data_IF_621765009753
#
_entry.id   IF_621765009753
#
_cell.length_a   1.000
_cell.length_b   1.000
_cell.length_c   1.000
_cell.angle_alpha   90.00
_cell.angle_beta   90.00
_cell.angle_gamma   90.00
#
_symmetry.space_group_name_H-M   'P 1'
#
loop_
_entity.id
_entity.type
_entity.pdbx_description
1 polymer ?
#
# COMPACT_ATOMS: atom_id res chain seq x y z
N UNK A 1 35.17 72.38 6.89
CA UNK A 1 34.32 71.39 7.37
C UNK A 1 34.00 70.17 5.89
N UNK A 2 34.79 68.99 6.01
CA UNK A 2 34.71 68.19 5.05
C UNK A 2 33.71 66.82 5.46
N UNK A 3 32.19 66.58 5.20
CA UNK A 3 32.01 65.76 5.91
C UNK A 3 32.03 64.55 5.35
N UNK A 4 32.68 63.13 5.93
CA UNK A 4 33.46 62.10 5.67
C UNK A 4 32.13 61.12 5.38
N UNK A 5 32.14 60.78 4.21
CA UNK A 5 31.04 59.51 3.84
C UNK A 5 31.73 58.36 4.19
N UNK A 6 30.81 57.66 5.21
CA UNK A 6 31.33 56.29 5.47
C UNK A 6 30.49 55.66 4.32
N UNK A 7 31.46 54.74 4.03
CA UNK A 7 30.76 53.84 3.40
C UNK A 7 30.18 52.05 4.00
N UNK A 8 28.93 52.07 3.81
CA UNK A 8 28.71 50.67 4.48
C UNK A 8 29.02 49.23 3.85
N UNK A 9 29.65 48.60 4.71
CA UNK A 9 30.04 47.56 4.16
C UNK A 9 28.83 46.56 3.46
N UNK A 10 29.06 46.03 1.89
CA UNK A 10 28.06 45.10 1.49
C UNK A 10 27.38 43.89 2.35
N UNK A 11 26.42 43.72 2.33
CA UNK A 11 25.98 42.47 3.42
C UNK A 11 25.97 41.22 2.38
N UNK A 12 26.39 40.31 2.86
CA UNK A 12 27.21 39.00 2.24
C UNK A 12 25.63 38.09 1.75
N UNK A 13 25.76 37.74 1.14
CA UNK A 13 24.13 37.17 0.80
C UNK A 13 24.50 35.70 1.57
N UNK A 14 23.55 35.67 1.96
CA UNK A 14 23.53 34.25 3.10
C UNK A 14 23.23 32.86 1.92
N UNK A 15 23.99 31.34 2.04
CA UNK A 15 24.09 30.86 1.24
C UNK A 15 22.58 29.86 1.67
N UNK A 16 21.83 29.43 0.78
CA UNK A 16 20.84 28.89 0.54
C UNK A 16 20.36 27.96 1.98
N UNK A 17 19.85 27.92 2.77
CA UNK A 17 19.69 26.82 3.87
C UNK A 17 19.25 25.74 3.29
N UNK A 18 20.53 24.49 3.25
CA UNK A 18 20.61 23.61 2.88
C UNK A 18 18.83 22.85 2.86
N UNK A 19 18.42 22.07 1.56
CA UNK A 19 17.00 21.85 1.52
C UNK A 19 17.03 20.24 2.47
N UNK A 20 16.38 20.56 3.68
CA UNK A 20 16.16 19.38 4.38
C UNK A 20 15.60 18.80 3.92
N UNK A 21 15.90 17.33 3.28
CA UNK A 21 15.88 16.15 2.78
C UNK A 21 14.56 15.46 3.60
N UNK A 22 13.22 15.73 3.37
CA UNK A 22 12.10 14.81 3.88
C UNK A 22 12.08 14.14 4.53
N UNK A 23 11.52 13.68 5.96
CA UNK A 23 12.47 13.14 6.84
C UNK A 23 11.57 11.46 5.80
N UNK A 24 12.09 10.50 5.93
CA UNK A 24 11.58 9.40 4.56
C UNK A 24 10.41 8.93 5.77
N UNK A 25 9.52 8.50 4.71
CA UNK A 25 7.96 8.17 4.81
C UNK A 25 7.67 7.19 6.25
N UNK A 26 7.06 7.79 6.99
CA UNK A 26 7.06 7.07 8.77
C UNK A 26 6.01 5.91 7.85
N UNK A 27 6.66 4.46 8.73
CA UNK A 27 5.94 3.57 8.42
C UNK A 27 5.62 2.76 9.86
N UNK A 28 4.15 2.97 9.98
CA UNK A 28 3.85 2.60 11.40
C UNK A 28 3.91 1.01 11.72
N UNK A 29 5.11 0.58 12.32
CA UNK A 29 4.70 -0.72 12.97
C UNK A 29 4.54 -0.95 14.08
N UNK A 30 3.85 -1.37 14.83
CA UNK A 30 2.91 -1.00 16.07
C UNK A 30 3.68 -1.96 16.79
N UNK A 31 3.90 -3.10 16.67
CA UNK A 31 5.30 -4.05 17.82
C UNK A 31 6.57 -3.96 17.81
N UNK A 32 6.94 -2.49 17.18
CA UNK A 32 8.45 -2.08 16.46
C UNK A 32 8.98 -0.87 17.55
N UNK A 33 7.18 0.44 17.87
CA UNK A 33 7.29 1.54 18.64
C UNK A 33 7.50 0.92 20.30
N UNK A 34 7.57 1.74 21.15
CA UNK A 34 7.96 1.53 22.09
C UNK A 34 6.50 2.41 23.03
N UNK A 35 6.39 1.98 24.19
CA UNK A 35 5.38 2.45 24.60
C UNK A 35 5.11 4.13 24.57
N UNK A 36 5.68 4.78 24.69
CA UNK A 36 5.67 6.34 24.96
C UNK A 36 4.93 6.44 22.94
N UNK A 37 5.81 6.17 22.42
CA UNK A 37 5.30 6.08 21.01
C UNK A 37 3.94 5.63 19.96
N UNK A 38 3.83 4.87 20.80
CA UNK A 38 2.22 3.44 21.11
C UNK A 38 1.22 4.55 21.24
N UNK A 39 1.23 5.25 22.86
CA UNK A 39 0.50 6.33 23.14
C UNK A 39 -0.02 7.13 22.11
N UNK A 40 1.48 7.90 21.85
CA UNK A 40 1.39 9.48 21.17
C UNK A 40 0.42 8.93 19.88
N UNK A 41 0.77 7.52 19.37
CA UNK A 41 0.44 7.53 17.66
C UNK A 41 -1.11 6.91 17.68
N UNK A 42 -1.37 5.89 19.40
CA UNK A 42 -3.29 5.77 19.24
C UNK A 42 -3.79 7.42 19.62
N UNK A 43 -3.51 8.37 20.44
CA UNK A 43 -4.03 9.13 20.31
C UNK A 43 -4.40 10.20 19.01
N UNK A 44 -3.28 10.40 18.10
CA UNK A 44 -3.68 10.97 16.77
C UNK A 44 -4.33 10.05 16.27
N UNK A 45 -4.42 8.81 16.12
CA UNK A 45 -5.97 7.88 15.73
C UNK A 45 -6.61 7.91 16.21
N UNK A 46 -7.40 8.00 17.50
CA UNK A 46 -8.39 8.53 18.29
C UNK A 46 -8.92 9.39 17.27
N UNK A 47 -8.03 10.81 17.40
CA UNK A 47 -8.43 12.04 16.72
C UNK A 47 -9.35 11.78 14.91
N UNK A 48 -8.23 11.19 14.48
CA UNK A 48 -8.90 10.72 12.99
C UNK A 48 -9.70 10.17 13.09
N UNK A 49 -10.02 8.87 13.67
CA UNK A 49 -10.83 7.95 13.92
C UNK A 49 -12.33 8.47 14.18
N UNK A 50 -12.45 10.02 14.94
CA UNK A 50 -13.55 10.45 15.53
C UNK A 50 -14.34 11.50 13.97
N UNK A 51 -13.13 12.14 13.33
CA UNK A 51 -13.32 12.48 12.24
C UNK A 51 -13.91 11.71 11.42
N UNK A 52 -13.54 10.38 11.04
CA UNK A 52 -13.44 9.63 10.09
C UNK A 52 -14.64 8.89 10.34
N UNK A 53 -15.50 8.44 11.52
CA UNK A 53 -16.79 8.60 11.68
C UNK A 53 -17.72 9.32 11.90
N UNK A 54 -17.43 10.73 11.72
CA UNK A 54 -18.19 11.73 11.83
C UNK A 54 -18.43 12.12 10.32
N UNK A 55 -17.58 12.63 9.22
CA UNK A 55 -17.21 12.38 8.19
C UNK A 55 -18.39 11.40 7.68
N UNK A 56 -17.96 10.17 7.26
CA UNK A 56 -18.54 8.95 6.41
C UNK A 56 -20.15 8.61 7.15
N UNK A 57 -20.42 8.96 8.37
CA UNK A 57 -21.27 8.17 9.14
C UNK A 57 -21.33 6.63 9.44
N UNK A 58 -19.96 6.12 9.75
CA UNK A 58 -20.00 4.64 9.41
C UNK A 58 -19.82 4.58 11.14
N UNK A 59 -20.65 4.96 12.00
CA UNK A 59 -20.66 4.54 13.69
C UNK A 59 -21.13 3.08 14.15
N UNK A 60 -21.55 2.76 13.00
CA UNK A 60 -22.27 1.07 13.38
C UNK A 60 -21.13 0.30 12.61
N UNK A 61 -20.02 0.78 12.27
CA UNK A 61 -19.26 -0.26 11.15
C UNK A 61 -17.50 -0.38 11.97
N UNK A 62 -17.47 0.90 12.60
CA UNK A 62 -15.91 0.70 13.57
C UNK A 62 -16.64 0.22 14.99
N UNK A 63 -15.90 -0.66 15.27
CA UNK A 63 -15.99 -1.04 16.65
C UNK A 63 -15.68 -0.25 18.11
N UNK A 64 -16.58 0.36 18.90
CA UNK A 64 -16.28 1.15 20.03
C UNK A 64 -15.30 0.92 20.87
N UNK A 65 -14.20 -0.14 20.76
CA UNK A 65 -13.31 -0.89 21.13
C UNK A 65 -12.63 -1.00 20.12
N UNK A 66 -12.14 -0.49 19.18
CA UNK A 66 -11.41 -0.47 18.03
C UNK A 66 -9.66 -0.46 18.53
N UNK A 67 -9.20 0.29 19.33
CA UNK A 67 -7.85 0.32 20.05
C UNK A 67 -7.64 -0.98 20.84
N UNK A 68 -8.75 -1.63 21.26
CA UNK A 68 -8.17 -2.70 21.94
C UNK A 68 -7.74 -3.85 21.05
N UNK A 69 -8.42 -3.83 19.64
CA UNK A 69 -8.51 -5.15 18.53
C UNK A 69 -7.29 -4.63 17.57
N UNK A 70 -5.66 -5.32 18.00
CA UNK A 70 -4.90 -5.27 17.00
C UNK A 70 -4.75 -5.27 15.27
N UNK A 71 -5.98 -5.93 15.09
CA UNK A 71 -6.39 -6.41 13.48
C UNK A 71 -6.83 -5.16 13.12
N UNK A 72 -7.66 -4.37 14.07
CA UNK A 72 -8.29 -3.26 13.42
C UNK A 72 -8.03 -2.39 13.46
N UNK A 73 -6.67 -2.06 14.67
CA UNK A 73 -5.91 -0.83 14.62
C UNK A 73 -4.73 -1.01 13.30
N UNK A 74 -4.18 -2.09 12.80
CA UNK A 74 -3.59 -2.57 11.54
C UNK A 74 -4.33 -1.83 10.50
N UNK A 75 -5.36 -2.01 10.36
CA UNK A 75 -7.16 -1.27 9.36
C UNK A 75 -6.82 -0.04 9.22
N UNK A 76 -7.09 0.44 10.56
CA UNK A 76 -6.98 2.07 10.96
C UNK A 76 -5.97 3.02 9.83
N UNK A 77 -4.69 1.71 10.67
CA UNK A 77 -3.04 2.48 10.21
C UNK A 77 -3.24 2.64 8.64
N UNK A 78 -3.33 1.49 8.19
CA UNK A 78 -3.60 1.64 6.41
C UNK A 78 -4.49 2.42 5.92
N UNK A 79 -5.56 2.47 6.94
CA UNK A 79 -6.49 4.15 5.88
C UNK A 79 -5.92 5.07 6.72
N UNK A 80 -5.02 5.35 7.82
CA UNK A 80 -4.85 6.85 7.94
C UNK A 80 -3.71 7.03 7.06
N UNK A 81 -2.64 6.05 7.40
CA UNK A 81 -1.20 6.63 6.13
C UNK A 81 -1.84 6.95 4.80
N UNK A 82 -2.70 6.08 4.37
CA UNK A 82 -3.01 6.31 3.10
C UNK A 82 -3.99 7.90 2.83
N UNK A 83 -4.74 8.00 3.70
CA UNK A 83 -5.37 9.52 4.23
C UNK A 83 -4.52 10.64 4.30
N UNK A 84 -3.82 10.49 5.23
CA UNK A 84 -2.35 11.55 5.20
C UNK A 84 -1.74 11.71 3.85
N UNK A 85 -1.21 10.86 3.05
CA UNK A 85 -0.53 10.89 1.87
C UNK A 85 -1.29 11.57 0.72
N UNK A 86 -2.47 11.41 0.60
CA UNK A 86 -3.29 11.66 -0.30
C UNK A 86 -3.79 13.08 -0.24
N UNK A 87 -3.92 13.78 1.50
CA UNK A 87 -4.52 14.48 1.92
C UNK A 87 -3.28 15.71 2.26
N UNK A 88 -2.22 15.26 2.90
CA UNK A 88 -0.95 16.28 3.43
C UNK A 88 0.57 15.99 2.40
N UNK A 89 0.49 14.74 1.95
CA UNK A 89 1.46 14.44 1.25
C UNK A 89 1.88 15.44 -0.21
N UNK A 90 2.66 14.82 -0.49
CA UNK A 90 3.53 16.02 -2.21
C UNK A 90 2.42 15.33 -3.21
N UNK A 91 1.69 16.42 -4.07
CA UNK A 91 0.80 15.94 -5.05
C UNK A 91 1.36 15.85 -5.86
N UNK A 92 2.46 16.04 -6.09
CA UNK A 92 3.52 15.59 -7.21
C UNK A 92 3.73 14.37 -7.46
N UNK A 93 3.43 13.35 -6.44
CA UNK A 93 3.97 12.06 -6.25
C UNK A 93 2.41 11.16 -5.72
N UNK A 94 1.48 12.04 -6.17
CA UNK A 94 -0.01 11.29 -6.05
C UNK A 94 -0.61 11.26 -7.86
N UNK A 95 -0.96 10.17 -8.02
CA UNK A 95 -2.19 9.97 -9.16
C UNK A 95 -3.71 11.13 -9.12
N UNK A 96 -3.63 11.37 -10.31
CA UNK A 96 -5.52 12.07 -10.26
C UNK A 96 -6.26 11.68 -9.51
N UNK A 97 -6.27 10.27 -9.26
CA UNK A 97 -7.75 9.62 -8.82
C UNK A 97 -6.64 9.27 -7.41
N UNK A 98 -5.69 9.80 -6.35
CA UNK A 98 -5.75 9.34 -5.48
C UNK A 98 -7.10 9.64 -4.01
N UNK A 99 -7.48 10.35 -3.94
CA UNK A 99 -8.74 10.78 -3.29
C UNK A 99 -9.82 9.23 -3.19
N UNK A 100 -10.25 9.37 -5.10
CA UNK A 100 -11.56 8.62 -5.16
C UNK A 100 -10.90 7.22 -4.82
N UNK A 101 -9.40 6.63 -5.15
CA UNK A 101 -9.24 5.77 -4.71
C UNK A 101 -8.99 5.11 -3.04
N UNK A 102 -8.47 6.24 -2.43
CA UNK A 102 -8.69 6.40 -0.90
C UNK A 102 -10.27 6.15 -0.16
N UNK A 103 -11.27 6.42 -0.92
CA UNK A 103 -12.32 6.69 -0.61
C UNK A 103 -12.88 4.92 -0.90
N UNK A 104 -12.29 4.39 -2.24
CA UNK A 104 -12.59 2.83 -2.34
C UNK A 104 -12.37 2.19 -1.51
N UNK A 105 -11.08 2.90 -1.26
CA UNK A 105 -10.42 1.62 -0.02
C UNK A 105 -10.93 2.00 1.17
N UNK A 106 -11.72 2.78 1.96
CA UNK A 106 -11.85 3.26 2.85
C UNK A 106 -13.45 1.68 3.15
N UNK A 107 -14.45 2.09 2.01
CA UNK A 107 -15.30 1.42 1.33
C UNK A 107 -15.19 0.00 2.01
N UNK A 108 -13.72 -0.77 1.05
CA UNK A 108 -13.73 -1.94 1.13
C UNK A 108 -13.16 -2.69 2.28
N UNK A 109 -12.89 -1.34 3.58
CA UNK A 109 -12.27 -1.75 4.29
C UNK A 109 -13.60 -2.11 5.69
N UNK A 110 -14.18 -1.27 5.92
CA UNK A 110 -15.64 -0.98 6.70
C UNK A 110 -15.89 -2.69 7.15
N UNK A 111 -16.15 -3.56 6.31
CA UNK A 111 -16.55 -4.77 7.13
C UNK A 111 -15.75 -5.50 8.12
N UNK A 112 -13.92 -5.15 7.99
CA UNK A 112 -12.86 -5.55 8.46
C UNK A 112 -12.84 -4.66 9.91
N UNK A 113 -13.32 -3.43 10.23
CA UNK A 113 -13.30 -2.42 11.42
C UNK A 113 -14.41 -2.68 12.78
N UNK A 114 -14.98 -3.84 12.31
CA UNK A 114 -16.24 -4.10 13.10
C UNK A 114 -15.40 -5.63 13.69
N UNK A 115 -16.38 -5.44 15.11
CA UNK A 115 -15.68 -7.01 15.87
C UNK A 115 -17.17 -7.12 16.46
N UNK A 116 -17.57 -9.22 15.76
CA UNK A 116 -18.88 -9.45 15.98
C UNK A 116 -19.08 -9.41 17.14
N UNK A 117 -18.20 -10.08 18.35
CA UNK A 117 -18.03 -10.16 19.81
C UNK A 117 -17.76 -9.25 20.71
N UNK A 118 -17.95 -7.86 20.44
CA UNK A 118 -17.62 -6.98 21.23
C UNK A 118 -18.91 -5.91 20.66
N UNK A 119 -20.12 -5.90 20.32
CA UNK A 119 -21.12 -5.19 19.99
C UNK A 119 -21.88 -4.76 21.43
N UNK A 120 -21.99 -4.98 22.88
CA UNK A 120 -22.44 -4.79 24.06
C UNK A 120 -21.49 -4.49 24.63
N UNK A 121 -20.35 -5.67 24.98
CA UNK A 121 -19.40 -5.11 25.65
C UNK A 121 -17.81 -5.96 25.04
N UNK A 122 -17.03 -5.64 25.48
CA UNK A 122 -15.76 -5.59 25.06
C UNK A 122 -15.53 -7.20 25.80
N UNK A 123 -15.09 -8.02 25.16
CA UNK A 123 -14.50 -9.45 25.12
C UNK A 123 -13.03 -9.67 24.71
N UNK A 124 -12.05 -9.76 25.62
CA UNK A 124 -10.90 -10.24 25.28
C UNK A 124 -10.77 -11.67 24.52
N UNK A 125 -10.13 -11.62 23.29
CA UNK A 125 -9.85 -13.16 22.33
C UNK A 125 -8.33 -13.41 22.57
N UNK A 126 -8.52 -14.56 23.37
CA UNK A 126 -7.40 -14.48 24.39
C UNK A 126 -6.25 -14.97 22.66
N UNK A 127 -4.31 -14.46 22.97
CA UNK A 127 -3.95 -14.37 21.78
C UNK A 127 -3.66 -16.04 21.09
N UNK A 128 -3.60 -16.53 20.03
CA UNK A 128 -3.75 -17.38 19.37
C UNK A 128 -2.20 -17.99 19.22
N UNK A 129 -2.43 -19.61 20.47
CA UNK A 129 -1.10 -20.31 20.01
C UNK A 129 -0.47 -20.11 18.94
N UNK A 130 0.80 -19.45 18.56
CA UNK A 130 1.81 -19.44 17.42
C UNK A 130 2.79 -20.64 17.67
N UNK A 131 2.85 -21.13 16.75
CA UNK A 131 3.68 -22.27 16.59
C UNK A 131 5.27 -21.72 16.04
N UNK A 132 5.99 -21.72 17.21
CA UNK A 132 6.95 -21.44 17.17
C UNK A 132 8.30 -22.07 16.90
N UNK A 133 7.36 -23.82 17.61
CA UNK A 133 7.81 -24.63 16.93
C UNK A 133 6.75 -25.35 16.26
N UNK A 134 6.84 -25.32 15.33
CA UNK A 134 5.98 -25.67 14.53
C UNK A 134 7.01 -27.23 13.89
N UNK A 135 6.65 -28.32 14.35
CA UNK A 135 6.67 -29.54 14.35
C UNK A 135 6.54 -30.32 13.01
N UNK A 136 5.07 -29.91 13.00
CA UNK A 136 4.39 -30.22 11.86
C UNK A 136 4.91 -29.64 10.56
N UNK A 137 5.17 -28.36 10.35
CA UNK A 137 5.84 -27.47 9.37
C UNK A 137 7.45 -28.69 9.28
N UNK A 138 8.23 -28.23 10.12
CA UNK A 138 9.10 -29.35 9.79
C UNK A 138 9.70 -30.67 9.26
N UNK A 139 8.18 -31.32 9.68
CA UNK A 139 8.30 -32.95 9.66
C UNK A 139 7.98 -33.15 8.03
N UNK A 140 6.69 -31.90 7.49
CA UNK A 140 6.16 -31.76 6.23
C UNK A 140 7.72 -31.11 5.15
N UNK A 141 8.82 -30.66 5.67
CA UNK A 141 9.68 -30.61 4.87
C UNK A 141 10.46 -31.64 5.05
N UNK A 142 10.67 -32.73 6.18
CA UNK A 142 11.70 -33.78 6.30
C UNK A 142 11.80 -34.47 4.95
N UNK A 143 10.36 -35.09 4.58
CA UNK A 143 10.17 -35.24 2.86
C UNK A 143 10.23 -34.52 2.13
N UNK A 144 10.22 -33.67 1.15
CA UNK A 144 10.10 -32.49 0.23
C UNK A 144 8.97 -33.05 -0.61
N UNK A 145 7.82 -32.11 -0.29
CA UNK A 145 7.16 -32.71 -0.85
C UNK A 145 7.27 -32.21 -2.59
N UNK A 146 6.12 -32.97 -3.40
CA UNK A 146 5.92 -33.18 -4.88
C UNK A 146 6.03 -31.29 -5.04
N UNK A 147 5.21 -30.42 -4.26
CA UNK A 147 5.52 -29.26 -3.99
C UNK A 147 6.34 -28.27 -3.81
N UNK A 148 7.60 -28.88 -3.30
CA UNK A 148 8.75 -28.18 -3.56
C UNK A 148 9.97 -28.58 -4.38
N UNK A 149 9.09 -30.19 -5.19
CA UNK A 149 10.43 -30.45 -5.97
C UNK A 149 10.09 -30.42 -7.37
N UNK A 150 8.86 -29.92 -7.61
CA UNK A 150 8.01 -30.34 -8.76
C UNK A 150 8.79 -29.16 -9.81
N UNK A 151 9.23 -30.06 -10.78
CA UNK A 151 9.19 -29.11 -12.15
C UNK A 151 8.95 -27.98 -12.11
N UNK A 152 9.47 -25.79 -12.44
CA UNK A 152 8.94 -24.95 -12.54
C UNK A 152 7.97 -25.19 -13.99
N UNK A 153 6.87 -24.93 -13.82
CA UNK A 153 5.83 -25.02 -14.95
C UNK A 153 5.20 -23.63 -15.19
N UNK A 154 4.97 -22.30 -15.72
CA UNK A 154 4.46 -21.55 -15.99
C UNK A 154 3.01 -21.92 -17.33
N UNK A 155 2.05 -22.29 -16.71
CA UNK A 155 1.17 -22.28 -17.52
C UNK A 155 1.26 -21.73 -18.87
N UNK A 156 1.24 -20.14 -18.59
CA UNK A 156 1.11 -19.03 -19.79
C UNK A 156 2.10 -19.48 -21.08
N UNK A 157 3.18 -19.69 -20.63
CA UNK A 157 4.18 -20.21 -21.78
C UNK A 157 3.68 -20.63 -22.86
N UNK A 158 3.01 -22.08 -22.79
CA UNK A 158 2.56 -22.82 -23.45
C UNK A 158 1.71 -22.57 -24.00
N UNK A 159 0.89 -21.23 -23.66
CA UNK A 159 0.02 -20.74 -24.20
C UNK A 159 0.14 -19.47 -25.22
N UNK A 160 1.39 -18.79 -24.98
CA UNK A 160 2.34 -17.94 -25.64
C UNK A 160 2.90 -18.36 -26.74
N UNK A 161 3.42 -19.36 -26.78
CA UNK A 161 3.65 -20.55 -27.87
C UNK A 161 2.91 -20.30 -29.21
N UNK A 162 2.04 -21.35 -28.50
CA UNK A 162 0.80 -21.46 -29.01
C UNK A 162 0.27 -20.17 -30.06
N UNK A 163 -0.37 -18.78 -29.37
CA UNK A 163 -0.53 -17.96 -29.87
C UNK A 163 0.45 -17.33 -30.94
N UNK A 164 1.96 -17.53 -30.64
CA UNK A 164 2.78 -17.37 -31.35
C UNK A 164 2.79 -17.84 -33.30
N UNK A 165 2.65 -19.33 -32.98
CA UNK A 165 2.73 -20.14 -33.71
C UNK A 165 1.26 -20.08 -34.60
N UNK A 166 0.39 -20.02 -33.84
CA UNK A 166 -0.96 -19.37 -34.97
C UNK A 166 -0.73 -18.15 -35.87
N UNK A 167 -0.32 -17.20 -35.03
CA UNK A 167 0.42 -16.15 -35.64
C UNK A 167 0.82 -15.52 -36.79
N UNK A 168 2.07 -16.74 -36.73
CA UNK A 168 2.83 -16.98 -37.78
C UNK A 168 2.19 -17.99 -39.28
N UNK A 169 1.14 -18.90 -38.72
CA UNK A 169 0.44 -19.45 -39.61
C UNK A 169 -0.38 -18.74 -40.28
N UNK A 170 -0.85 -17.60 -39.51
CA UNK A 170 -2.40 -16.93 -40.41
C UNK A 170 -1.56 -15.73 -40.97
N UNK A 171 0.26 -15.24 -40.94
CA UNK A 171 0.99 -14.46 -41.73
C UNK A 171 1.43 -14.95 -42.94
N UNK A 172 1.52 -15.94 -42.64
CA UNK A 172 1.70 -17.16 -43.71
C UNK A 172 1.21 -17.12 -45.15
N UNK A 173 -0.51 -17.47 -43.89
CA UNK A 173 -1.61 -17.42 -45.11
C UNK A 173 -2.16 -16.32 -46.16
N UNK A 174 -1.69 -15.07 -45.29
CA UNK A 174 -1.93 -13.64 -46.07
C UNK A 174 -0.97 -13.66 -46.84
N UNK A 175 0.33 -13.70 -46.64
CA UNK A 175 1.23 -13.60 -48.09
C UNK A 175 0.74 -14.10 -49.22
N UNK A 176 0.71 -15.59 -49.17
CA UNK A 176 0.24 -16.58 -49.66
C UNK A 176 -0.67 -16.09 -50.67
N UNK A 177 -1.85 -15.78 -50.77
CA UNK A 177 -2.94 -15.27 -50.93
C UNK A 177 -2.55 -13.52 -51.39
N UNK A 178 -1.87 -12.64 -51.15
CA UNK A 178 -1.23 -11.73 -51.83
C UNK A 178 -0.62 -12.33 -52.96
N UNK A 179 0.55 -12.84 -53.42
CA UNK A 179 1.17 -13.30 -53.89
C UNK A 179 0.50 -14.46 -55.53
N UNK A 180 -0.61 -14.88 -54.92
CA UNK A 180 -1.13 -15.49 -55.84
C UNK A 180 -2.53 -14.41 -56.18
N UNK A 181 -2.47 -13.32 -55.70
CA UNK A 181 -3.32 -11.99 -56.53
C UNK A 181 -2.67 -11.40 -57.75
N UNK A 182 -1.42 -11.28 -57.07
CA UNK A 182 -0.19 -10.20 -57.79
C UNK A 182 -0.08 -11.02 -59.49
N UNK A 183 -0.21 -12.86 -59.37
CA UNK A 183 0.40 -13.15 -60.16
C UNK A 183 -1.37 -13.55 -61.28
N UNK A 184 -2.49 -13.43 -60.99
CA UNK A 184 -3.00 -13.41 -61.64
C UNK A 184 -3.80 -12.00 -62.47
N UNK A 185 -2.84 -10.71 -61.96
CA UNK A 185 -3.30 -9.49 -62.63
C UNK A 185 -2.26 -9.01 -63.70
N UNK A 186 -0.84 -9.91 -64.02
CA UNK A 186 -0.12 -9.58 -64.38
C UNK A 186 0.32 -10.68 -66.12
#
# INVERSE_FOLDING_TARGET
MADTEATEPASTPAAPAGEKKPPPPQRWVWSDMDLDEREARLGEMTLWVDWLIKTYDIRNQVARCWYRHPRIVEHLTALYTGWFRTYAGDPTKLGLRSEAEWIKDLYAFLPRLNSASCQTSHTETPAPTLTADDRAFSEWLDEPPTFLTAERFHPAKAQKLRLAEEAKAAAQARAARKESGEKKES
#
